data_IF_274790028093
#
_entry.id   IF_274790028093
#
_cell.length_a   1.000
_cell.length_b   1.000
_cell.length_c   1.000
_cell.angle_alpha   90.00
_cell.angle_beta   90.00
_cell.angle_gamma   90.00
#
_symmetry.space_group_name_H-M   'P 1'
#
loop_
_entity.id
_entity.type
_entity.pdbx_description
1 polymer ?
#
# COMPACT_ATOMS: atom_id res chain seq x y z
N UNK A 1 -24.55 6.21 7.07
CA UNK A 1 -25.60 5.31 7.09
C UNK A 1 -26.24 5.28 5.65
N UNK A 2 -26.05 4.13 4.89
CA UNK A 2 -27.26 4.33 3.36
C UNK A 2 -27.96 2.96 3.74
N UNK A 3 -29.38 2.80 3.00
CA UNK A 3 -29.94 1.73 2.77
C UNK A 3 -30.05 0.89 1.40
N UNK A 4 -30.28 -0.14 1.20
CA UNK A 4 -30.37 -0.63 0.08
C UNK A 4 -31.85 -0.84 -0.11
N UNK A 5 -32.60 -0.61 -1.01
CA UNK A 5 -34.35 -1.22 -1.41
C UNK A 5 -34.35 -2.52 -2.32
N UNK A 6 -34.75 -3.73 -2.07
CA UNK A 6 -35.42 -4.30 -2.86
C UNK A 6 -36.35 -3.36 -3.59
N UNK A 7 -36.28 -3.91 -5.04
CA UNK A 7 -37.31 -3.36 -5.98
C UNK A 7 -38.78 -3.92 -6.19
N UNK A 8 -38.58 -5.48 -5.60
CA UNK A 8 -39.97 -6.07 -5.68
C UNK A 8 -40.59 -6.30 -4.25
N UNK A 9 -39.96 -6.49 -3.55
CA UNK A 9 -40.56 -6.57 -1.55
C UNK A 9 -40.70 -5.16 -0.84
N UNK A 10 -39.83 -3.93 -1.64
CA UNK A 10 -39.56 -2.94 -0.47
C UNK A 10 -38.94 -3.18 0.36
N UNK A 11 -38.36 -4.02 0.78
CA UNK A 11 -37.65 -4.73 1.56
C UNK A 11 -36.49 -3.75 2.00
N UNK A 12 -35.95 -2.88 2.91
CA UNK A 12 -34.97 -2.08 3.43
C UNK A 12 -34.29 -2.85 4.03
N UNK A 13 -32.86 -2.64 3.53
CA UNK A 13 -31.20 -3.34 4.59
C UNK A 13 -30.32 -1.78 5.08
N UNK A 14 -30.43 -1.69 6.04
CA UNK A 14 -29.25 -0.54 6.30
C UNK A 14 -28.18 -1.06 6.84
N UNK A 15 -27.24 -0.11 6.19
CA UNK A 15 -25.34 -0.53 6.37
C UNK A 15 -24.66 0.83 6.54
N UNK A 16 -23.93 0.41 7.51
CA UNK A 16 -23.26 1.59 7.25
C UNK A 16 -21.57 1.47 6.24
N UNK A 17 -21.13 2.83 6.78
CA UNK A 17 -19.43 3.03 5.80
C UNK A 17 -19.04 4.10 6.70
N UNK A 18 -17.91 3.98 6.30
CA UNK A 18 -16.06 4.99 6.84
C UNK A 18 -15.99 5.25 5.50
N UNK A 19 -15.61 6.70 6.15
CA UNK A 19 -15.04 7.60 5.28
C UNK A 19 -14.41 8.61 5.96
N UNK A 20 -13.01 9.12 5.08
CA UNK A 20 -12.43 10.36 5.55
C UNK A 20 -12.56 11.22 4.60
N UNK A 21 -12.49 12.68 5.54
CA UNK A 21 -12.98 13.49 4.74
C UNK A 21 -12.10 14.25 5.39
N UNK A 22 -10.89 14.67 4.02
CA UNK A 22 -10.25 16.16 4.29
C UNK A 22 -10.28 17.45 4.41
N UNK A 23 -10.74 18.22 5.18
CA UNK A 23 -11.06 19.29 5.89
C UNK A 23 -9.96 20.31 5.41
N UNK A 24 -8.59 20.05 5.65
CA UNK A 24 -7.62 21.04 5.22
C UNK A 24 -6.04 19.81 5.22
N UNK A 25 -5.24 20.28 3.93
CA UNK A 25 -4.32 19.33 3.90
C UNK A 25 -4.70 19.15 2.43
N UNK A 26 -3.85 17.67 2.23
CA UNK A 26 -3.91 16.63 1.70
C UNK A 26 -2.75 15.43 1.58
N UNK A 27 -3.89 13.97 0.72
CA UNK A 27 -2.97 13.03 0.92
C UNK A 27 -1.90 12.82 0.18
N UNK A 28 -0.66 12.42 0.82
CA UNK A 28 0.78 12.45 -0.22
C UNK A 28 0.98 11.02 -0.19
N UNK A 29 1.92 10.32 -1.01
CA UNK A 29 2.85 9.44 -0.40
C UNK A 29 4.28 9.69 -1.69
N UNK A 30 4.92 8.30 -1.30
CA UNK A 30 6.30 8.86 -1.88
C UNK A 30 6.28 7.53 -2.96
N UNK A 31 7.18 8.11 -3.96
CA UNK A 31 7.60 6.88 -4.96
C UNK A 31 8.77 7.40 -5.64
N UNK A 32 10.11 6.70 -5.63
CA UNK A 32 11.10 6.34 -6.32
C UNK A 32 10.98 6.24 -7.99
N UNK A 33 10.84 6.89 -9.00
CA UNK A 33 10.71 6.04 -10.11
C UNK A 33 11.40 6.65 -11.20
N UNK A 34 12.42 5.32 -11.63
CA UNK A 34 13.31 5.66 -12.93
C UNK A 34 13.05 6.29 -13.81
N UNK A 35 13.71 6.69 -14.07
CA UNK A 35 13.61 7.85 -15.57
C UNK A 35 12.72 7.13 -16.73
N UNK A 36 13.09 6.00 -17.14
CA UNK A 36 12.58 4.94 -18.04
C UNK A 36 10.80 5.32 -18.32
N UNK A 37 10.59 4.63 -17.05
CA UNK A 37 9.10 4.80 -16.37
C UNK A 37 8.39 5.91 -15.66
N UNK A 38 8.94 7.39 -15.91
CA UNK A 38 8.54 8.57 -15.21
C UNK A 38 7.05 8.78 -16.12
N UNK A 39 7.17 9.04 -17.35
CA UNK A 39 5.95 9.23 -18.01
C UNK A 39 4.94 8.28 -18.22
N UNK A 40 4.90 6.93 -17.82
CA UNK A 40 3.96 6.17 -17.74
C UNK A 40 3.18 5.98 -16.57
N UNK A 41 4.16 6.15 -15.58
CA UNK A 41 3.43 6.17 -13.78
C UNK A 41 3.05 7.30 -13.45
N UNK A 42 3.77 8.48 -13.89
CA UNK A 42 3.09 9.80 -13.92
C UNK A 42 1.30 10.09 -14.61
N UNK A 43 1.43 9.27 -15.72
CA UNK A 43 0.44 9.30 -17.05
C UNK A 43 -0.58 8.55 -15.83
N UNK A 44 -0.34 7.41 -15.62
CA UNK A 44 -1.51 6.22 -14.85
C UNK A 44 -2.04 6.93 -13.19
N UNK A 45 -0.95 7.45 -12.91
CA UNK A 45 -1.88 8.42 -11.53
C UNK A 45 -2.28 9.50 -11.87
N UNK A 46 -2.13 10.11 -12.91
CA UNK A 46 -3.35 11.39 -13.38
C UNK A 46 -4.63 10.38 -14.09
N UNK A 47 -4.70 9.24 -14.64
CA UNK A 47 -5.92 8.74 -14.35
C UNK A 47 -6.63 8.34 -13.46
N UNK A 48 -5.92 7.78 -12.23
CA UNK A 48 -6.35 7.99 -10.61
C UNK A 48 -6.81 8.99 -10.33
N UNK A 49 -6.75 10.58 -10.98
CA UNK A 49 -6.82 11.76 -10.17
C UNK A 49 -9.11 11.34 -10.92
N UNK A 50 -8.74 11.26 -12.11
CA UNK A 50 -10.31 11.67 -12.39
C UNK A 50 -11.39 10.20 -12.51
N UNK A 51 -10.59 8.84 -12.39
CA UNK A 51 -11.49 8.06 -11.56
C UNK A 51 -11.65 7.44 -10.32
N UNK A 52 -10.80 8.24 -9.68
CA UNK A 52 -11.20 7.95 -7.63
C UNK A 52 -9.97 6.99 -7.54
N UNK A 53 -9.38 7.16 -6.42
CA UNK A 53 -8.72 6.02 -5.29
C UNK A 53 -9.75 5.66 -4.53
N UNK A 54 -9.88 3.89 -3.96
CA UNK A 54 -11.02 3.42 -3.27
C UNK A 54 -12.45 3.09 -4.09
N UNK A 55 -13.06 2.75 -2.82
CA UNK A 55 -14.52 2.16 -2.91
C UNK A 55 -15.18 3.51 -3.10
N UNK A 56 -16.53 3.49 -3.37
CA UNK A 56 -17.74 3.76 -3.83
C UNK A 56 -17.15 5.28 -4.88
N UNK A 57 -16.33 4.86 -5.83
CA UNK A 57 -15.83 6.05 -6.70
C UNK A 57 -16.66 6.46 -7.78
N UNK A 58 -17.84 5.36 -8.36
CA UNK A 58 -19.16 6.40 -9.01
C UNK A 58 -20.37 7.44 -8.49
N UNK A 59 -19.80 7.60 -7.31
CA UNK A 59 -20.86 8.76 -6.12
C UNK A 59 -20.00 9.23 -6.31
N UNK A 60 -18.66 9.76 -6.71
CA UNK A 60 -17.52 10.74 -6.51
C UNK A 60 -16.64 10.90 -5.10
N UNK A 61 -16.66 9.62 -4.78
CA UNK A 61 -15.26 9.40 -4.03
C UNK A 61 -13.90 8.93 -4.07
N UNK A 62 -12.97 9.57 -3.86
CA UNK A 62 -11.36 9.21 -3.82
C UNK A 62 -11.01 10.47 -5.14
N UNK A 63 -11.82 11.28 -5.56
CA UNK A 63 -11.25 12.41 -6.54
C UNK A 63 -10.81 13.05 -5.73
N UNK A 64 -9.97 14.05 -6.49
CA UNK A 64 -9.05 15.49 -6.16
C UNK A 64 -8.56 15.71 -7.19
N UNK A 65 -7.66 16.69 -6.38
CA UNK A 65 -6.34 17.19 -7.80
C UNK A 65 -4.98 16.57 -7.29
N UNK A 66 -4.37 16.41 -8.22
CA UNK A 66 -2.73 15.78 -8.17
C UNK A 66 -1.76 16.79 -8.35
N UNK A 67 -0.76 16.82 -7.48
CA UNK A 67 0.33 17.63 -7.63
C UNK A 67 1.59 16.60 -7.20
N UNK A 68 2.58 16.92 -8.41
CA UNK A 68 4.26 15.91 -8.43
C UNK A 68 4.87 16.91 -7.85
N UNK A 69 5.67 16.49 -6.10
CA UNK A 69 6.48 17.57 -5.91
C UNK A 69 8.13 16.56 -5.83
N UNK A 70 9.01 17.19 -6.25
CA UNK A 70 10.20 16.55 -6.00
C UNK A 70 10.33 16.66 -3.91
N UNK A 71 10.88 15.31 -3.50
CA UNK A 71 10.87 15.37 -2.30
C UNK A 71 12.42 14.25 -1.80
N UNK A 72 13.21 15.10 -0.39
CA UNK A 72 14.17 14.66 -0.32
C UNK A 72 14.36 14.59 1.19
N UNK A 73 14.77 13.32 1.58
CA UNK A 73 14.81 12.81 3.10
C UNK A 73 16.59 13.06 3.22
N UNK A 74 16.84 13.63 4.30
CA UNK A 74 18.26 13.62 5.55
C UNK A 74 18.53 11.79 5.47
N UNK A 75 18.96 11.47 5.46
CA UNK A 75 19.80 9.91 5.97
C UNK A 75 20.57 10.29 6.56
N UNK A 76 20.93 9.41 7.84
CA UNK A 76 22.27 9.03 8.41
C UNK A 76 23.08 8.34 7.33
N UNK A 77 24.76 8.62 7.22
CA UNK A 77 25.61 8.00 6.40
C UNK A 77 26.03 6.41 7.18
N UNK A 78 25.58 6.62 8.50
CA UNK A 78 25.88 5.35 9.34
C UNK A 78 25.21 4.26 10.02
N UNK A 79 23.75 4.57 9.05
CA UNK A 79 22.76 3.61 9.19
C UNK A 79 22.71 2.29 9.44
N UNK A 80 22.51 1.39 10.88
CA UNK A 80 22.37 -0.11 11.13
C UNK A 80 20.82 -0.34 10.71
N UNK A 81 19.97 0.10 10.67
CA UNK A 81 18.21 -0.24 10.41
C UNK A 81 17.67 1.04 9.35
N UNK A 82 16.39 0.46 8.64
CA UNK A 82 15.97 1.02 8.16
C UNK A 82 14.28 1.50 8.73
N UNK A 83 13.94 2.24 8.46
CA UNK A 83 11.94 2.26 9.02
C UNK A 83 11.99 1.86 7.54
N UNK A 84 10.13 1.23 7.69
CA UNK A 84 9.43 1.15 6.47
C UNK A 84 8.26 2.01 6.09
N UNK A 85 8.27 3.16 4.79
CA UNK A 85 6.41 3.35 5.07
C UNK A 85 5.75 3.16 3.71
N UNK A 86 5.84 1.74 3.65
CA UNK A 86 5.17 1.02 3.22
C UNK A 86 4.72 -0.61 3.43
N UNK A 87 3.73 -0.85 3.13
CA UNK A 87 3.28 -2.37 3.48
C UNK A 87 4.63 -3.38 3.14
N UNK A 88 5.16 -4.17 4.12
CA UNK A 88 6.37 -4.97 3.89
C UNK A 88 6.16 -6.44 3.94
N UNK A 89 6.32 -6.77 2.61
CA UNK A 89 6.36 -8.29 2.84
C UNK A 89 7.64 -8.40 2.23
N UNK A 90 8.51 -9.43 3.61
CA UNK A 90 9.89 -9.63 3.52
C UNK A 90 10.19 -10.60 2.46
N UNK A 91 11.80 -11.25 2.03
CA UNK A 91 11.72 -12.40 1.40
C UNK A 91 12.30 -13.13 2.16
N UNK A 92 12.27 -14.78 1.90
CA UNK A 92 12.98 -15.83 3.37
C UNK A 92 14.15 -15.25 3.73
N UNK A 93 15.35 -14.96 2.88
CA UNK A 93 16.49 -14.52 3.28
C UNK A 93 16.71 -13.44 4.23
N UNK A 94 16.08 -12.41 3.93
CA UNK A 94 15.59 -11.24 4.87
C UNK A 94 15.28 -11.91 6.05
N UNK A 95 14.09 -12.79 6.62
CA UNK A 95 13.45 -12.98 7.51
C UNK A 95 14.70 -13.38 9.08
N UNK A 96 15.34 -14.46 7.46
CA UNK A 96 16.48 -15.63 8.24
C UNK A 96 17.66 -14.11 8.73
N UNK A 97 18.15 -13.00 8.27
CA UNK A 97 18.67 -12.01 8.90
C UNK A 97 18.77 -11.18 10.16
N UNK A 98 17.34 -11.31 10.39
CA UNK A 98 16.48 -10.21 11.15
C UNK A 98 16.43 -11.08 12.22
N UNK A 99 16.30 -12.63 12.38
CA UNK A 99 16.23 -13.38 13.48
C UNK A 99 17.55 -13.49 14.16
N UNK A 100 18.74 -13.28 13.74
CA UNK A 100 20.14 -12.70 14.40
C UNK A 100 19.97 -11.73 15.06
N UNK A 101 19.18 -10.44 14.57
CA UNK A 101 19.16 -9.03 15.35
C UNK A 101 17.89 -8.32 15.84
N UNK A 102 17.51 -9.66 16.83
CA UNK A 102 16.01 -8.95 17.02
C UNK A 102 16.06 -7.86 18.42
N UNK A 103 17.06 -7.81 18.96
CA UNK A 103 16.86 -6.51 19.53
C UNK A 103 16.53 -4.95 19.25
N UNK A 104 17.07 -4.88 18.18
CA UNK A 104 17.17 -3.50 16.84
C UNK A 104 15.68 -3.69 16.00
N UNK A 105 14.54 -4.69 16.24
CA UNK A 105 13.28 -5.09 15.36
C UNK A 105 12.41 -4.23 15.99
N UNK A 106 11.54 -3.39 15.40
CA UNK A 106 10.10 -2.88 15.92
C UNK A 106 9.30 -3.14 14.84
N UNK A 107 8.01 -3.72 14.82
CA UNK A 107 7.14 -3.90 13.84
C UNK A 107 5.72 -4.01 14.50
N UNK A 108 4.34 -3.79 13.75
CA UNK A 108 3.31 -4.54 13.91
C UNK A 108 2.90 -4.94 12.76
N UNK A 109 2.01 -5.82 13.00
CA UNK A 109 1.89 -6.66 11.87
C UNK A 109 0.13 -6.63 11.63
N UNK A 110 -0.21 -6.35 9.77
CA UNK A 110 -2.12 -6.08 9.48
C UNK A 110 -1.93 -7.16 8.68
N UNK A 111 -3.09 -7.76 8.28
CA UNK A 111 -3.62 -8.55 7.71
C UNK A 111 -4.30 -8.05 6.00
N UNK A 112 -3.58 -8.08 4.94
CA UNK A 112 -4.15 -7.41 4.27
C UNK A 112 -5.14 -8.76 3.16
N UNK A 113 -6.24 -8.64 3.04
CA UNK A 113 -7.55 -9.86 2.27
C UNK A 113 -8.23 -8.37 1.11
N UNK A 114 -9.50 -9.08 0.78
CA UNK A 114 -9.80 -8.24 -0.35
C UNK A 114 -10.39 -8.33 -1.41
N UNK A 115 -10.90 -8.13 -2.15
CA UNK A 115 -11.62 -8.83 -3.54
C UNK A 115 -11.31 -7.88 -4.70
N UNK A 116 -10.71 -9.26 -6.06
CA UNK A 116 -10.82 -8.74 -7.26
C UNK A 116 -12.29 -8.17 -7.61
N UNK A 117 -12.10 -7.10 -7.85
CA UNK A 117 -13.21 -6.27 -9.13
C UNK A 117 -12.95 -6.80 -10.13
N UNK A 118 -13.23 -7.33 -10.86
CA UNK A 118 -13.29 -7.64 -12.40
C UNK A 118 -14.18 -7.98 -13.26
N UNK A 119 -14.52 -7.76 -14.33
CA UNK A 119 -15.70 -7.50 -15.69
C UNK A 119 -15.90 -9.48 -15.34
N UNK A 120 -15.48 -10.37 -15.25
CA UNK A 120 -15.48 -11.76 -15.35
C UNK A 120 -16.19 -12.06 -13.78
N UNK A 121 -16.11 -11.49 -12.74
CA UNK A 121 -16.48 -11.68 -11.19
C UNK A 121 -15.78 -11.23 -10.22
N UNK A 122 -16.65 -11.51 -8.83
CA UNK A 122 -15.85 -11.19 -8.10
C UNK A 122 -15.18 -12.28 -6.73
N UNK A 123 -14.18 -12.12 -7.32
CA UNK A 123 -12.72 -13.42 -6.35
C UNK A 123 -12.21 -12.45 -5.22
N UNK A 124 -12.15 -13.85 -4.07
CA UNK A 124 -11.77 -13.09 -3.24
C UNK A 124 -9.84 -13.23 -3.40
N UNK A 125 -9.41 -12.35 -2.95
CA UNK A 125 -7.52 -12.20 -2.72
C UNK A 125 -7.55 -13.21 -1.41
N UNK A 126 -6.35 -14.09 -1.57
CA UNK A 126 -5.88 -14.87 -0.41
C UNK A 126 -5.15 -13.52 0.39
N UNK A 127 -5.52 -13.57 1.90
CA UNK A 127 -5.37 -13.02 2.71
C UNK A 127 -3.19 -13.39 3.39
N UNK A 128 -2.81 -11.81 3.50
CA UNK A 128 -1.35 -12.46 3.67
C UNK A 128 -1.04 -11.18 5.24
N UNK A 129 -0.24 -11.53 5.63
CA UNK A 129 -0.03 -10.79 6.81
C UNK A 129 1.86 -9.89 6.27
N UNK A 130 1.52 -8.47 6.64
CA UNK A 130 2.03 -7.61 5.84
C UNK A 130 3.23 -6.84 7.29
N UNK A 131 4.06 -6.52 7.35
CA UNK A 131 4.86 -5.37 8.54
C UNK A 131 4.20 -4.00 7.94
N UNK A 132 3.82 -3.66 9.25
CA UNK A 132 2.31 -2.32 8.88
C UNK A 132 4.16 -0.98 8.59
N UNK A 133 3.87 0.12 8.36
CA UNK A 133 4.29 1.51 7.93
C UNK A 133 4.92 1.81 9.19
N UNK A 134 5.86 2.87 9.00
CA UNK A 134 6.60 2.63 10.35
C UNK A 134 7.88 1.82 11.18
N UNK A 135 7.44 0.39 10.53
CA UNK A 135 8.33 -0.78 10.92
C UNK A 135 9.64 -0.76 11.14
N UNK A 136 10.37 -1.17 11.82
CA UNK A 136 11.78 -1.06 11.96
C UNK A 136 12.74 -2.15 11.87
N UNK A 137 13.67 -2.46 10.68
CA UNK A 137 14.36 -3.66 10.80
C UNK A 137 16.02 -3.46 10.51
N UNK A 138 16.79 -4.19 10.57
CA UNK A 138 18.11 -4.21 10.34
C UNK A 138 18.45 -4.41 9.02
N UNK A 139 19.73 -3.34 8.49
CA UNK A 139 19.95 -3.40 7.31
C UNK A 139 20.98 -4.33 6.86
N UNK A 140 20.75 -5.07 5.69
CA UNK A 140 21.54 -6.40 5.01
C UNK A 140 22.58 -5.80 4.23
N UNK A 141 23.87 -5.72 4.87
CA UNK A 141 25.23 -5.89 3.84
C UNK A 141 24.87 -6.24 2.06
N UNK A 142 25.04 -4.92 1.38
CA UNK A 142 24.97 -5.09 0.18
C UNK A 142 23.19 -5.09 -0.69
N UNK A 143 22.37 -5.13 0.43
CA UNK A 143 21.01 -4.78 -0.39
C UNK A 143 20.01 -3.71 0.13
N UNK A 144 19.98 -3.56 -1.49
CA UNK A 144 19.24 -2.23 -1.69
C UNK A 144 17.55 -2.17 -1.57
N UNK A 145 17.22 -3.01 -2.07
CA UNK A 145 15.72 -3.46 -1.97
C UNK A 145 15.39 -4.31 -1.14
N UNK A 146 14.21 -4.29 -0.17
CA UNK A 146 13.89 -5.10 0.59
C UNK A 146 11.86 -5.56 0.42
N UNK A 147 11.74 -7.05 0.35
CA UNK A 147 10.11 -7.41 0.41
C UNK A 147 10.05 -7.39 -1.16
N UNK A 148 8.81 -8.46 -2.17
CA UNK A 148 8.35 -8.77 -3.19
C UNK A 148 7.29 -8.58 -3.17
N UNK A 149 6.90 -8.24 -4.41
CA UNK A 149 5.63 -8.59 -4.98
C UNK A 149 4.72 -9.92 -4.63
N UNK A 150 4.09 -9.71 -3.62
CA UNK A 150 3.13 -11.40 -3.05
C UNK A 150 2.38 -11.32 -4.45
N UNK A 151 2.23 -12.80 -4.97
CA UNK A 151 0.71 -13.30 -5.95
C UNK A 151 0.02 -13.18 -4.80
N UNK A 152 -1.63 -12.89 -5.17
CA UNK A 152 -2.72 -13.66 -4.48
C UNK A 152 -3.70 -13.58 -4.95
N UNK A 153 -3.64 -13.74 -6.26
CA UNK A 153 -5.02 -14.67 -7.19
C UNK A 153 -4.01 -14.85 -8.66
N UNK A 154 -4.13 -15.98 -8.87
CA UNK A 154 -3.62 -16.53 -9.92
C UNK A 154 -3.88 -16.63 -11.60
N UNK A 155 -5.54 -15.80 -11.49
CA UNK A 155 -5.95 -15.84 -13.18
C UNK A 155 -7.35 -14.79 -12.86
N UNK A 156 -7.20 -13.74 -13.24
CA UNK A 156 -6.24 -12.75 -13.96
C UNK A 156 -4.92 -12.86 -12.36
N UNK A 157 -3.47 -12.97 -12.96
CA UNK A 157 -2.54 -12.68 -12.18
C UNK A 157 -2.38 -11.91 -11.62
N UNK A 158 -2.91 -11.32 -10.46
CA UNK A 158 -2.67 -10.62 -9.47
C UNK A 158 -1.99 -10.26 -8.00
N UNK A 159 -0.93 -9.34 -7.89
CA UNK A 159 -0.08 -8.87 -6.98
C UNK A 159 -0.55 -8.00 -6.11
N UNK A 160 -0.17 -8.39 -4.73
CA UNK A 160 0.17 -7.42 -4.06
C UNK A 160 1.08 -6.57 -3.61
N UNK A 161 1.52 -5.55 -3.63
CA UNK A 161 2.75 -4.67 -3.70
C UNK A 161 3.35 -4.89 -2.15
N UNK A 162 4.33 -5.56 -1.74
CA UNK A 162 4.92 -6.06 -0.47
C UNK A 162 6.35 -5.44 -0.43
N UNK A 163 6.82 -4.57 -1.47
CA UNK A 163 8.42 -3.62 -1.18
C UNK A 163 8.27 -2.31 -0.41
N UNK A 164 9.51 -2.70 0.20
CA UNK A 164 9.83 -1.75 1.60
C UNK A 164 9.77 -0.52 1.00
N UNK A 165 9.48 0.85 1.46
CA UNK A 165 9.94 1.96 0.73
C UNK A 165 11.07 2.47 2.40
N UNK A 166 12.20 2.02 1.86
CA UNK A 166 13.35 1.92 2.91
C UNK A 166 13.90 3.43 3.71
N UNK A 167 14.23 3.57 4.39
CA UNK A 167 14.76 5.22 4.93
C UNK A 167 15.45 4.89 6.12
N UNK A 168 16.75 4.57 5.81
CA UNK A 168 18.11 4.50 6.48
C UNK A 168 17.83 5.77 7.61
N UNK A 169 18.08 4.71 9.12
CA UNK A 169 17.64 5.05 10.47
C UNK A 169 19.21 4.65 11.00
N UNK A 170 19.27 5.04 12.46
CA UNK A 170 19.77 4.66 13.27
C UNK A 170 19.18 4.35 14.97
N UNK A 171 19.38 2.98 15.10
CA UNK A 171 18.72 2.42 16.41
C UNK A 171 19.53 1.83 17.46
#
# INVERSE_FOLDING_TARGET
MRNRVDRYTSHSDIFSYFYYKVNRGALYFLINIERDYEKIIKSAIKLLQDEGIGGDRSIGKGLGNLEFKDFELNTPNNANCFINLSLYYPEYDELIKFKDSKNIISYDLIERGGWVDSIVGNFRKKAINMFVEGSIFPKIDGKEFYGKLVPVYPNPLIYRYGIAYAIDVIV
#
